data_IF_303161303611
#
_entry.id   IF_303161303611
#
_cell.length_a   1.000
_cell.length_b   1.000
_cell.length_c   1.000
_cell.angle_alpha   90.00
_cell.angle_beta   90.00
_cell.angle_gamma   90.00
#
_symmetry.space_group_name_H-M   'P 1'
#
loop_
_entity.id
_entity.type
_entity.pdbx_description
1 polymer ?
#
# COMPACT_ATOMS: atom_id res chain seq x y z
N UNK A 1 -8.63 -9.62 -7.41
CA UNK A 1 -9.44 -7.93 -7.66
C UNK A 1 -8.37 -7.29 -8.15
N UNK A 2 -8.39 -6.26 -8.48
CA UNK A 2 -7.08 -5.60 -9.24
C UNK A 2 -6.55 -4.68 -8.13
N UNK A 3 -4.87 -5.27 -7.64
CA UNK A 3 -4.63 -4.86 -6.53
C UNK A 3 -3.71 -4.09 -6.86
N UNK A 4 -2.93 -3.91 -7.74
CA UNK A 4 -1.96 -3.07 -8.17
C UNK A 4 -2.69 -1.96 -9.63
N UNK A 5 -2.14 -0.61 -9.54
CA UNK A 5 -2.35 0.30 -10.65
C UNK A 5 -1.61 1.52 -10.72
N UNK A 6 -1.61 2.23 -12.01
CA UNK A 6 -0.79 3.20 -12.63
C UNK A 6 -1.93 4.08 -12.39
N UNK A 7 -1.57 5.52 -12.04
CA UNK A 7 -2.31 6.69 -12.68
C UNK A 7 -1.37 7.91 -13.00
N UNK A 8 -1.80 8.99 -13.82
CA UNK A 8 -0.93 9.97 -14.56
C UNK A 8 -1.69 11.13 -13.62
N UNK A 9 -1.61 11.84 -13.29
CA UNK A 9 -2.21 13.34 -12.19
C UNK A 9 -1.63 14.66 -12.55
N UNK A 10 -1.95 15.24 -13.49
CA UNK A 10 -0.64 16.50 -13.55
C UNK A 10 0.52 15.78 -13.97
N UNK A 11 1.06 16.54 -13.41
CA UNK A 11 2.55 16.44 -13.06
C UNK A 11 3.33 15.47 -12.45
N UNK A 12 2.68 14.13 -12.31
CA UNK A 12 2.65 13.09 -11.40
C UNK A 12 2.20 11.65 -12.33
N UNK A 13 3.26 10.57 -12.01
CA UNK A 13 2.85 9.30 -12.36
C UNK A 13 2.92 8.67 -11.35
N UNK A 14 1.93 8.31 -10.44
CA UNK A 14 1.76 7.48 -9.50
C UNK A 14 1.50 5.79 -9.29
N UNK A 15 2.73 5.02 -9.17
CA UNK A 15 2.50 3.86 -9.25
C UNK A 15 1.84 2.80 -7.75
N UNK A 16 1.20 2.01 -7.88
CA UNK A 16 0.29 1.34 -6.70
C UNK A 16 0.95 0.17 -6.55
N UNK A 17 1.57 -0.55 -5.33
CA UNK A 17 1.74 -1.83 -5.41
C UNK A 17 0.95 -2.34 -4.02
N UNK A 18 0.74 -3.63 -4.07
CA UNK A 18 0.66 -4.57 -3.39
C UNK A 18 1.09 -5.31 -2.58
N UNK A 19 1.89 -5.41 -1.47
CA UNK A 19 2.58 -6.40 -0.58
C UNK A 19 1.89 -7.52 -0.56
N UNK A 20 0.66 -7.80 -0.85
CA UNK A 20 -0.10 -8.87 -0.19
C UNK A 20 -0.79 -9.91 -1.51
N UNK A 21 -0.15 -9.31 -2.67
CA UNK A 21 -0.14 -10.13 -3.96
C UNK A 21 0.74 -11.09 -4.18
N UNK A 22 0.85 -12.11 -4.75
CA UNK A 22 2.07 -12.84 -5.71
C UNK A 22 2.72 -11.94 -6.43
N UNK A 23 4.53 -11.79 -5.80
CA UNK A 23 5.21 -10.30 -6.21
C UNK A 23 6.38 -11.12 -6.64
N UNK A 24 6.93 -12.62 -7.11
CA UNK A 24 7.62 -12.97 -8.14
C UNK A 24 7.72 -12.33 -9.20
N UNK A 25 9.29 -13.00 -9.78
CA UNK A 25 9.25 -12.13 -11.16
C UNK A 25 8.49 -12.52 -12.58
N UNK A 26 8.23 -13.71 -12.27
CA UNK A 26 6.55 -13.90 -12.95
C UNK A 26 5.50 -13.65 -12.37
N UNK A 27 5.17 -12.88 -11.74
CA UNK A 27 3.96 -12.48 -10.92
C UNK A 27 3.30 -11.48 -11.76
N UNK A 28 1.59 -11.60 -12.32
CA UNK A 28 1.46 -10.60 -12.55
C UNK A 28 1.25 -8.99 -12.14
N UNK A 29 2.24 -9.10 -11.08
CA UNK A 29 1.93 -7.38 -10.85
C UNK A 29 3.47 -7.03 -11.24
N UNK A 30 4.61 -7.99 -11.12
CA UNK A 30 6.03 -7.90 -11.44
C UNK A 30 6.04 -7.16 -13.17
N UNK A 31 4.76 -8.03 -14.25
CA UNK A 31 5.25 -8.00 -15.45
C UNK A 31 4.56 -6.79 -15.70
N UNK A 32 3.32 -6.48 -14.90
CA UNK A 32 2.70 -5.57 -15.36
C UNK A 32 3.99 -4.26 -14.51
N UNK A 33 4.22 -4.17 -14.08
CA UNK A 33 5.41 -3.02 -13.39
C UNK A 33 6.12 -2.41 -14.09
N UNK A 34 6.90 -3.49 -14.81
CA UNK A 34 7.77 -3.38 -16.34
C UNK A 34 7.06 -2.48 -17.40
N UNK A 35 6.00 -2.86 -17.76
CA UNK A 35 5.34 -2.64 -18.67
C UNK A 35 4.42 -1.16 -18.31
N UNK A 36 4.15 -0.83 -17.25
CA UNK A 36 3.76 0.40 -16.37
C UNK A 36 5.10 1.47 -16.71
N UNK A 37 6.25 0.57 -16.03
CA UNK A 37 7.58 1.94 -16.03
C UNK A 37 8.11 2.19 -17.49
N UNK A 38 7.98 1.63 -18.37
CA UNK A 38 8.36 1.80 -19.60
C UNK A 38 7.27 2.56 -19.91
N UNK A 39 5.96 3.01 -19.70
CA UNK A 39 5.05 4.22 -20.52
C UNK A 39 5.37 5.52 -19.74
N UNK A 40 6.38 5.35 -18.54
CA UNK A 40 6.74 6.54 -17.48
C UNK A 40 7.51 7.59 -18.60
N UNK A 41 6.96 8.85 -19.07
CA UNK A 41 7.57 10.01 -19.73
C UNK A 41 7.83 10.89 -18.93
N UNK A 42 8.87 11.42 -18.01
CA UNK A 42 9.32 12.31 -17.51
C UNK A 42 9.57 13.50 -17.62
N UNK A 43 9.16 13.86 -19.33
CA UNK A 43 8.48 15.38 -19.67
C UNK A 43 7.69 15.64 -19.52
N UNK A 44 6.03 14.59 -19.66
CA UNK A 44 4.79 15.04 -18.95
C UNK A 44 4.73 15.03 -17.78
N UNK A 45 5.07 13.40 -16.63
CA UNK A 45 4.83 13.53 -15.67
C UNK A 45 6.36 13.57 -14.85
N UNK A 46 6.91 14.49 -14.61
CA UNK A 46 8.55 14.61 -14.10
C UNK A 46 8.24 14.21 -12.51
N UNK A 47 7.29 14.02 -11.89
CA UNK A 47 7.43 13.14 -10.59
C UNK A 47 7.12 11.99 -10.88
N UNK A 48 8.10 10.86 -10.36
CA UNK A 48 7.49 9.28 -10.21
C UNK A 48 7.53 8.84 -8.41
N UNK A 49 6.23 8.30 -8.17
CA UNK A 49 5.80 8.47 -6.67
C UNK A 49 5.24 6.59 -6.86
N UNK A 50 5.42 6.00 -5.68
CA UNK A 50 4.93 4.65 -5.22
C UNK A 50 4.21 5.14 -4.22
N UNK A 51 2.89 4.13 -4.32
CA UNK A 51 2.55 3.69 -3.01
C UNK A 51 2.35 2.34 -2.95
N UNK A 52 2.66 1.97 -1.63
CA UNK A 52 2.76 0.40 -1.18
C UNK A 52 1.84 1.09 0.54
N UNK A 53 0.99 -0.35 1.01
CA UNK A 53 0.80 -0.48 2.42
C UNK A 53 1.65 -0.75 3.13
N UNK A 54 2.80 -1.42 3.03
CA UNK A 54 3.86 -1.84 4.27
C UNK A 54 5.12 -0.99 3.74
N UNK A 55 5.97 -0.13 4.49
CA UNK A 55 6.86 0.55 4.22
C UNK A 55 8.50 -0.56 4.03
N UNK A 56 9.08 0.16 3.24
CA UNK A 56 10.53 -0.71 2.87
C UNK A 56 11.16 -0.43 3.79
N UNK A 57 11.29 1.09 4.43
CA UNK A 57 12.42 1.76 5.40
C UNK A 57 11.53 2.30 6.41
N UNK A 58 11.98 1.81 7.28
CA UNK A 58 11.40 2.63 8.77
C UNK A 58 12.39 1.76 10.00
N UNK A 59 12.06 3.13 10.88
CA UNK A 59 12.97 2.45 12.07
C UNK A 59 11.96 2.05 13.57
N UNK A 60 10.34 2.17 13.39
CA UNK A 60 9.51 1.53 13.91
C UNK A 60 10.02 0.16 14.58
N UNK A 61 9.83 -0.11 16.31
CA UNK A 61 10.15 -1.20 16.26
C UNK A 61 8.63 -2.62 16.20
N UNK A 62 7.98 -1.87 15.73
CA UNK A 62 7.08 -2.80 15.28
C UNK A 62 7.08 -2.97 13.63
N UNK A 63 6.22 -4.22 13.56
CA UNK A 63 6.20 -4.73 12.30
C UNK A 63 7.90 -4.75 11.13
N UNK A 64 8.81 -5.07 12.42
CA UNK A 64 10.24 -4.79 11.59
C UNK A 64 10.34 -6.07 10.00
N UNK A 65 10.89 -5.40 8.75
CA UNK A 65 11.25 -5.59 7.45
C UNK A 65 11.37 -7.36 7.31
N UNK A 66 12.17 -7.76 8.29
CA UNK A 66 12.69 -9.25 8.34
C UNK A 66 11.66 -10.13 8.78
N UNK A 67 10.43 -9.75 9.51
CA UNK A 67 9.17 -10.12 9.87
C UNK A 67 8.16 -10.03 8.92
N UNK A 68 8.29 -9.26 7.74
CA UNK A 68 7.73 -8.90 6.88
C UNK A 68 7.95 -9.14 5.42
N UNK A 69 7.52 -10.62 5.19
CA UNK A 69 7.87 -11.42 4.25
C UNK A 69 6.93 -11.16 3.08
N UNK A 70 6.12 -10.79 3.18
CA UNK A 70 5.42 -10.40 1.83
C UNK A 70 6.17 -9.52 1.09
N UNK A 71 6.15 -8.40 2.19
CA UNK A 71 6.84 -6.74 1.68
C UNK A 71 8.37 -7.07 1.40
N UNK A 72 8.88 -8.06 2.27
CA UNK A 72 10.30 -7.96 1.76
C UNK A 72 10.38 -8.59 0.33
N UNK A 73 9.49 -9.91 0.12
CA UNK A 73 9.51 -10.49 -1.88
C UNK A 73 8.85 -9.30 -2.53
N UNK A 74 8.11 -8.37 -2.31
CA UNK A 74 7.75 -7.00 -3.14
C UNK A 74 8.58 -6.48 -3.24
N UNK A 75 9.17 -5.85 -2.11
CA UNK A 75 10.88 -4.75 -2.30
C UNK A 75 11.70 -5.96 -3.21
N UNK A 76 11.90 -6.72 -2.82
CA UNK A 76 13.07 -7.64 -3.77
C UNK A 76 13.01 -7.72 -5.01
N UNK A 77 11.67 -8.12 -5.57
CA UNK A 77 11.08 -8.19 -7.21
C UNK A 77 10.81 -6.64 -7.66
N UNK A 78 11.18 -5.68 -6.77
CA UNK A 78 10.33 -4.38 -7.96
C UNK A 78 11.17 -3.12 -7.40
N UNK A 79 12.56 -3.01 -6.46
CA UNK A 79 12.78 -2.05 -5.83
C UNK A 79 14.10 -1.59 -6.94
N UNK A 80 14.79 -2.88 -7.90
CA UNK A 80 15.46 -2.51 -8.65
C UNK A 80 15.12 -1.64 -10.09
N UNK A 81 13.64 -2.36 -10.30
CA UNK A 81 13.14 -2.04 -11.59
C UNK A 81 12.66 -0.25 -11.10
N UNK A 82 12.20 0.14 -9.84
CA UNK A 82 12.42 1.54 -9.27
C UNK A 82 13.35 2.36 -9.25
N UNK A 83 14.52 1.58 -8.90
CA UNK A 83 15.43 2.10 -8.62
C UNK A 83 16.22 2.81 -9.97
N UNK A 84 15.99 1.94 -11.01
CA UNK A 84 16.23 2.34 -12.76
C UNK A 84 15.56 3.46 -13.34
N UNK A 85 14.43 3.33 -12.98
CA UNK A 85 13.23 4.32 -13.09
C UNK A 85 13.46 5.59 -12.79
N UNK A 86 14.49 6.01 -11.91
CA UNK A 86 14.75 6.88 -11.01
C UNK A 86 13.22 7.19 -10.19
N UNK A 87 12.76 6.69 -9.43
CA UNK A 87 11.31 6.96 -8.52
C UNK A 87 12.08 8.27 -7.24
N UNK A 88 11.01 8.92 -7.09
CA UNK A 88 11.39 10.20 -6.63
C UNK A 88 11.26 9.84 -4.80
N UNK A 89 9.94 9.27 -4.33
CA UNK A 89 9.46 9.27 -2.74
C UNK A 89 8.53 7.91 -3.20
N UNK A 90 8.64 6.96 -1.92
CA UNK A 90 7.36 5.82 -1.63
C UNK A 90 6.70 6.30 -0.31
N UNK A 91 5.32 6.68 -0.47
CA UNK A 91 4.98 6.52 0.67
C UNK A 91 4.02 5.02 0.92
N UNK A 92 3.43 5.23 2.31
CA UNK A 92 3.36 3.54 2.84
C UNK A 92 2.71 3.40 4.40
N UNK A 93 1.43 3.42 4.58
CA UNK A 93 1.24 2.76 6.09
C UNK A 93 1.59 1.94 6.69
N UNK A 94 0.47 1.28 7.51
CA UNK A 94 1.05 -0.04 8.40
C UNK A 94 1.60 0.23 9.61
N UNK A 95 2.74 0.50 9.78
CA UNK A 95 3.17 1.04 10.66
C UNK A 95 2.20 2.03 11.43
N UNK A 96 1.80 1.97 12.29
CA UNK A 96 0.94 3.01 13.00
C UNK A 96 1.57 4.44 13.85
N UNK A 97 2.53 5.32 13.01
CA UNK A 97 3.35 5.80 13.33
C UNK A 97 2.89 7.15 11.88
N UNK A 98 4.26 8.17 12.13
CA UNK A 98 4.40 8.74 11.07
C UNK A 98 6.23 8.74 11.40
N UNK A 99 6.61 8.69 9.82
CA UNK A 99 7.99 8.61 9.98
C UNK A 99 8.45 9.02 8.68
N UNK A 100 9.76 10.09 8.34
CA UNK A 100 9.84 10.58 7.21
C UNK A 100 11.71 10.20 6.87
N UNK A 101 12.21 9.56 6.09
CA UNK A 101 13.25 8.68 6.36
C UNK A 101 14.34 10.47 5.55
N UNK A 102 15.64 10.83 5.61
CA UNK A 102 16.61 10.75 4.57
C UNK A 102 16.44 10.48 3.09
N UNK A 103 16.75 11.23 2.25
CA UNK A 103 16.98 10.25 0.77
C UNK A 103 17.97 8.92 0.61
N UNK A 104 17.46 7.94 0.97
CA UNK A 104 18.52 6.53 0.52
C UNK A 104 18.40 6.61 -0.76
N UNK A 105 19.52 6.58 -1.68
CA UNK A 105 19.55 6.16 -2.45
C UNK A 105 19.13 7.68 -3.51
N UNK A 106 19.10 8.70 -3.14
CA UNK A 106 18.00 9.92 -3.50
C UNK A 106 16.75 9.73 -3.50
N UNK A 107 15.74 8.35 -3.21
CA UNK A 107 14.40 7.77 -2.85
C UNK A 107 13.95 8.38 -1.39
N UNK A 108 13.01 8.63 -1.08
CA UNK A 108 12.41 9.54 0.27
C UNK A 108 10.85 8.70 0.65
N UNK A 109 11.52 7.96 1.98
CA UNK A 109 10.15 7.18 2.50
C UNK A 109 9.37 8.21 3.32
N UNK A 110 8.46 7.89 3.18
CA UNK A 110 7.06 8.86 4.13
C UNK A 110 5.89 7.07 4.71
N UNK A 111 6.01 7.11 5.80
CA UNK A 111 5.84 6.44 6.73
C UNK A 111 4.48 6.83 7.37
N UNK A 112 3.03 7.13 6.79
CA UNK A 112 1.81 8.10 7.00
C UNK A 112 0.62 6.77 7.17
N UNK A 113 1.27 6.14 8.70
CA UNK A 113 -0.21 4.87 9.07
C UNK A 113 -0.43 5.21 9.76
N UNK A 114 -0.53 6.24 10.53
CA UNK A 114 -0.82 6.65 12.06
C UNK A 114 -2.61 7.66 11.49
N UNK A 115 -3.05 6.82 11.10
CA UNK A 115 -4.48 7.24 10.11
C UNK A 115 -5.63 7.56 11.60
N UNK A 116 -5.68 6.93 12.16
CA UNK A 116 -6.34 6.87 13.11
C UNK A 116 -7.64 5.55 13.56
N UNK A 117 -6.76 4.45 13.33
CA UNK A 117 -7.42 3.07 13.27
C UNK A 117 -7.83 2.64 15.13
N UNK A 118 -8.40 1.79 15.31
CA UNK A 118 -8.51 1.68 16.54
C UNK A 118 -7.66 0.50 17.43
N UNK A 119 -6.77 -0.03 16.42
CA UNK A 119 -5.03 0.07 17.25
C UNK A 119 -4.40 0.53 17.90
N UNK A 120 -3.21 0.52 18.41
CA UNK A 120 -2.39 0.95 19.15
C UNK A 120 -1.29 2.03 17.95
N UNK A 121 -1.03 2.92 18.47
CA UNK A 121 0.04 3.67 17.60
C UNK A 121 1.54 3.63 18.65
N UNK A 122 2.49 3.51 17.46
CA UNK A 122 3.73 2.96 17.93
C UNK A 122 4.92 3.90 17.91
N UNK A 123 4.62 4.18 19.36
CA UNK A 123 6.24 5.22 19.43
C UNK A 123 7.23 4.77 19.67
N UNK A 124 7.93 3.68 19.60
CA UNK A 124 8.96 2.96 20.06
C UNK A 124 10.16 2.88 18.97
N UNK A 125 11.54 3.22 18.93
CA UNK A 125 12.61 3.33 17.78
C UNK A 125 13.43 2.82 17.62
N UNK A 126 14.09 1.84 17.07
CA UNK A 126 15.67 1.68 16.55
C UNK A 126 16.10 3.03 16.20
N UNK A 127 17.42 2.63 16.37
CA UNK A 127 18.34 3.81 15.89
C UNK A 127 18.46 3.54 14.50
N UNK A 128 18.64 4.51 13.82
CA UNK A 128 18.48 4.43 12.37
C UNK A 128 19.05 6.36 11.81
N UNK A 129 20.08 5.82 11.29
CA UNK A 129 20.87 7.05 10.70
C UNK A 129 20.33 7.92 9.42
N UNK A 130 19.15 6.77 8.92
CA UNK A 130 18.28 7.42 8.00
C UNK A 130 16.54 7.89 8.06
N UNK A 131 16.41 7.53 9.41
CA UNK A 131 15.10 8.63 10.00
C UNK A 131 15.14 10.05 10.07
N UNK A 132 14.69 10.93 9.38
CA UNK A 132 14.85 12.07 9.60
C UNK A 132 14.17 12.59 10.12
N UNK A 133 12.34 12.30 10.76
CA UNK A 133 11.66 12.63 11.68
C UNK A 133 11.00 11.23 11.99
N UNK A 134 10.21 11.34 13.05
CA UNK A 134 9.41 10.26 13.68
C UNK A 134 8.47 10.91 14.79
N UNK A 135 7.20 10.34 14.96
CA UNK A 135 6.19 10.60 15.69
C UNK A 135 5.20 9.57 15.51
N UNK A 136 5.07 8.76 16.68
CA UNK A 136 4.37 7.76 16.91
C UNK A 136 3.32 8.21 18.03
N UNK A 137 2.80 9.03 18.38
CA UNK A 137 2.15 9.71 20.03
C UNK A 137 1.17 10.19 19.13
N UNK A 138 0.27 10.39 18.18
CA UNK A 138 -0.50 11.34 17.60
C UNK A 138 -1.50 10.75 16.36
N UNK A 139 -2.36 10.54 16.12
CA UNK A 139 -3.23 10.30 14.52
C UNK A 139 -2.91 11.80 14.02
N UNK A 140 -2.65 11.43 12.42
CA UNK A 140 -2.45 12.59 11.62
C UNK A 140 -2.74 12.04 9.97
N UNK A 141 -2.51 12.68 9.28
CA UNK A 141 -2.51 12.85 7.44
C UNK A 141 -1.25 13.70 7.24
N UNK A 142 -1.42 13.53 5.30
CA UNK A 142 -0.45 14.51 4.94
C UNK A 142 -1.22 15.09 3.94
N UNK A 143 -0.46 16.04 3.22
CA UNK A 143 -1.12 16.88 2.16
C UNK A 143 0.85 16.68 1.32
N UNK A 144 0.47 16.22 -0.08
CA UNK A 144 1.06 16.29 -0.90
C UNK A 144 0.99 17.48 -2.25
N UNK A 145 1.86 18.19 -2.43
CA UNK A 145 1.25 19.39 -3.36
C UNK A 145 2.55 19.34 -4.60
N UNK A 146 2.35 19.26 -6.08
CA UNK A 146 3.32 19.03 -6.62
C UNK A 146 2.54 20.29 -7.96
N UNK A 147 3.89 20.33 -8.16
CA UNK A 147 4.20 21.53 -9.22
C UNK A 147 5.67 20.70 -10.07
N UNK A 148 5.74 21.12 -11.27
CA UNK A 148 6.31 20.17 -12.35
C UNK A 148 8.45 20.31 -11.89
N UNK A 149 8.19 21.47 -11.26
CA UNK A 149 9.66 21.42 -10.79
C UNK A 149 10.07 21.57 -9.45
N UNK A 150 8.66 21.31 -8.35
CA UNK A 150 9.03 21.54 -7.02
C UNK A 150 7.42 20.44 -6.78
N UNK A 151 8.20 19.14 -5.62
CA UNK A 151 6.99 18.71 -4.40
C UNK A 151 7.63 19.21 -3.41
N UNK A 152 6.13 19.52 -2.78
CA UNK A 152 6.04 19.73 -0.93
C UNK A 152 5.22 18.71 -0.29
N UNK A 153 5.37 18.11 0.54
CA UNK A 153 5.23 17.41 1.64
C UNK A 153 4.70 18.02 3.09
N UNK A 154 3.59 18.21 3.86
CA UNK A 154 3.09 18.53 4.74
C UNK A 154 2.29 17.75 5.53
N UNK A 155 2.65 16.95 7.03
CA UNK A 155 2.04 15.86 7.68
C UNK A 155 1.86 16.83 8.78
N UNK A 156 0.02 16.47 9.55
CA UNK A 156 -0.57 17.66 10.42
C UNK A 156 -0.66 16.10 11.29
N UNK A 157 -0.88 16.90 12.53
CA UNK A 157 -1.82 16.09 13.36
C UNK A 157 -3.38 15.79 13.28
N UNK A 158 -4.00 15.27 13.36
CA UNK A 158 -5.11 14.96 13.25
C UNK A 158 -6.16 15.90 14.62
N UNK A 159 -5.87 15.83 15.50
CA UNK A 159 -6.42 16.54 16.75
C UNK A 159 -6.77 18.03 16.87
N UNK A 160 -5.59 18.75 16.58
CA UNK A 160 -5.35 20.41 16.36
C UNK A 160 -4.98 20.94 15.27
N UNK A 161 -4.57 20.25 14.06
CA UNK A 161 -4.26 20.12 12.43
C UNK A 161 -2.66 21.07 12.44
N UNK A 162 -2.21 20.77 13.61
CA UNK A 162 -0.81 21.67 13.46
C UNK A 162 0.21 20.63 12.63
N UNK A 163 1.29 21.22 12.21
CA UNK A 163 2.24 20.63 11.12
C UNK A 163 3.22 20.16 12.17
N UNK A 164 3.16 18.73 11.70
CA UNK A 164 4.32 18.15 12.52
C UNK A 164 5.66 17.91 11.77
N UNK A 165 5.85 18.16 10.26
CA UNK A 165 7.07 17.74 9.54
C UNK A 165 6.63 18.96 8.44
N UNK A 166 7.89 18.86 8.06
CA UNK A 166 7.46 19.40 6.05
C UNK A 166 8.68 19.20 5.35
N UNK A 167 8.31 18.63 3.97
CA UNK A 167 10.04 18.35 3.20
C UNK A 167 9.43 18.61 1.64
N UNK A 168 10.23 19.30 1.15
CA UNK A 168 10.65 19.76 -0.09
C UNK A 168 11.65 19.08 -1.40
N UNK A 169 11.08 18.44 -2.48
CA UNK A 169 12.02 18.03 -3.79
C UNK A 169 12.03 18.16 -5.06
N UNK A 170 13.11 18.26 -5.50
CA UNK A 170 12.71 18.31 -7.02
C UNK A 170 12.63 17.10 -7.81
N UNK A 171 12.25 16.98 -8.80
CA UNK A 171 11.75 15.61 -9.46
C UNK A 171 13.20 15.01 -9.84
N UNK A 172 13.32 13.90 -9.94
CA UNK A 172 14.55 13.19 -10.18
C UNK A 172 14.53 12.63 -12.16
N UNK A 173 15.69 13.60 -12.43
CA UNK A 173 15.81 13.18 -13.70
C UNK A 173 16.24 11.86 -14.23
N UNK A 174 15.72 11.60 -14.98
CA UNK A 174 16.45 10.18 -15.70
C UNK A 174 17.38 10.69 -16.97
N UNK A 175 19.01 10.41 -16.19
CA UNK A 175 20.02 10.30 -17.22
C UNK A 175 19.30 9.10 -18.18
N UNK A 176 19.87 9.73 -19.33
CA UNK A 176 19.71 8.46 -20.28
C UNK A 176 20.36 7.83 -20.45
N UNK A 177 19.84 6.26 -19.72
CA UNK A 177 20.60 5.22 -19.39
C UNK A 177 20.09 4.38 -20.33
N UNK A 178 20.44 4.26 -21.54
CA UNK A 178 20.01 3.88 -22.78
C UNK A 178 19.04 2.74 -22.66
N UNK A 179 17.93 3.06 -22.44
CA UNK A 179 16.93 2.26 -22.46
C UNK A 179 16.74 2.34 -23.51
N UNK A 180 16.22 1.41 -25.03
CA UNK A 180 15.53 2.03 -25.65
C UNK A 180 13.90 2.39 -25.71
N UNK A 181 13.82 3.50 -26.54
CA UNK A 181 12.95 4.19 -26.52
C UNK A 181 11.93 2.99 -26.94
N UNK A 182 10.46 2.18 -26.99
CA UNK A 182 9.44 1.85 -27.94
C UNK A 182 9.31 2.94 -29.29
N UNK A 183 9.99 2.20 -30.24
CA UNK A 183 9.68 3.10 -31.64
C UNK A 183 8.65 2.81 -31.73
N UNK A 184 8.22 4.31 -32.60
CA UNK A 184 7.01 4.58 -33.12
C UNK A 184 6.37 3.49 -33.95
N UNK A 185 5.51 2.00 -33.71
CA UNK A 185 5.53 1.02 -34.67
C UNK A 185 4.20 1.52 -34.96
N UNK A 186 3.90 2.18 -36.61
CA UNK A 186 2.70 1.78 -37.28
C UNK A 186 1.84 0.50 -37.16
N UNK A 187 0.73 0.94 -37.53
CA UNK A 187 -0.51 0.42 -36.88
C UNK A 187 -0.61 -0.74 -37.32
N UNK A 188 -1.06 -1.82 -36.73
CA UNK A 188 -1.93 -3.21 -36.91
C UNK A 188 -2.76 -3.56 -35.79
N UNK A 189 -4.32 -3.88 -36.06
CA UNK A 189 -5.37 -3.60 -35.20
C UNK A 189 -5.86 -5.21 -34.88
N UNK A 190 -6.12 -4.67 -33.01
CA UNK A 190 -6.47 -6.04 -32.64
C UNK A 190 -7.15 -5.40 -31.23
N UNK A 191 -8.60 -5.29 -31.68
CA UNK A 191 -9.36 -4.77 -30.77
C UNK A 191 -9.89 -5.98 -29.22
N UNK A 192 -9.55 -5.35 -27.92
CA UNK A 192 -10.37 -6.19 -27.14
C UNK A 192 -10.62 -5.54 -25.80
N UNK A 193 -11.98 -5.15 -25.60
CA UNK A 193 -12.94 -4.04 -25.53
C UNK A 193 -12.44 -3.60 -23.62
N UNK A 194 -12.40 -2.52 -23.51
CA UNK A 194 -12.83 -1.89 -21.99
C UNK A 194 -13.84 -0.68 -22.71
N UNK A 195 -14.79 -1.01 -21.85
CA UNK A 195 -16.10 -0.40 -22.16
C UNK A 195 -16.17 1.62 -21.72
N UNK A 196 -15.92 2.21 -22.79
CA UNK A 196 -15.71 3.98 -22.07
C UNK A 196 -17.14 3.55 -21.67
N UNK A 197 -17.13 4.89 -20.60
CA UNK A 197 -18.32 5.67 -20.11
C UNK A 197 -18.66 6.97 -21.20
N UNK A 198 -19.94 7.39 -21.69
CA UNK A 198 -19.50 8.92 -22.12
C UNK A 198 -19.47 10.16 -21.84
N UNK A 199 -18.49 10.97 -22.06
CA UNK A 199 -18.43 12.27 -21.41
C UNK A 199 -19.71 13.00 -22.20
N UNK A 200 -19.53 14.39 -21.30
CA UNK A 200 -20.56 15.20 -21.51
C UNK A 200 -19.78 16.34 -22.12
N UNK A 201 -20.92 17.64 -22.87
CA UNK A 201 -20.19 18.04 -24.05
C UNK A 201 -19.37 19.17 -23.56
N UNK A 202 -18.89 20.37 -24.39
CA UNK A 202 -18.33 21.66 -24.03
C UNK A 202 -19.94 23.05 -23.90
N UNK A 203 -19.39 23.76 -23.09
CA UNK A 203 -19.29 25.00 -24.31
C UNK A 203 -18.19 25.95 -24.03
N UNK A 204 -18.21 26.89 -25.33
CA UNK A 204 -17.29 27.63 -25.66
C UNK A 204 -17.08 29.25 -24.83
N UNK A 205 -15.84 29.43 -24.85
CA UNK A 205 -15.28 30.91 -24.75
C UNK A 205 -14.92 31.60 -23.30
N UNK A 206 -14.07 32.29 -23.38
CA UNK A 206 -13.62 33.04 -22.74
C UNK A 206 -12.16 33.23 -21.69
N UNK A 207 -11.21 34.22 -22.05
CA UNK A 207 -10.40 34.14 -21.35
C UNK A 207 -9.10 34.31 -20.35
N UNK A 208 -8.11 34.67 -20.45
CA UNK A 208 -6.82 34.09 -20.01
C UNK A 208 -6.91 34.62 -18.64
N UNK A 209 -6.58 33.21 -17.76
CA UNK A 209 -5.50 32.97 -16.48
C UNK A 209 -5.09 32.00 -16.63
N UNK A 210 -3.39 31.97 -16.74
CA UNK A 210 -2.31 30.55 -17.19
C UNK A 210 -2.28 30.29 -15.27
N UNK A 211 -3.19 29.54 -14.91
CA UNK A 211 -3.09 28.90 -13.36
C UNK A 211 -2.32 27.77 -13.74
N UNK A 212 -1.12 27.74 -13.39
CA UNK A 212 -0.23 26.68 -13.37
C UNK A 212 -1.10 25.12 -12.73
N UNK A 213 -1.13 24.04 -13.08
CA UNK A 213 -2.05 23.30 -12.28
C UNK A 213 -1.62 22.56 -11.33
N UNK A 214 -2.21 22.64 -9.83
CA UNK A 214 -1.64 22.34 -8.97
C UNK A 214 -2.23 21.08 -8.69
N UNK A 215 -1.37 20.15 -8.92
CA UNK A 215 -1.88 18.84 -7.66
C UNK A 215 -2.03 18.79 -6.69
N UNK A 216 -3.30 17.89 -6.13
CA UNK A 216 -3.29 18.26 -4.49
C UNK A 216 -3.78 16.61 -4.08
N UNK A 217 -2.71 15.91 -3.91
CA UNK A 217 -3.52 14.75 -3.38
C UNK A 217 -3.25 14.40 -2.01
N UNK A 218 -4.46 14.53 -1.17
CA UNK A 218 -4.16 14.23 0.45
C UNK A 218 -4.30 12.42 0.47
N UNK A 219 -3.19 11.99 1.07
CA UNK A 219 -2.91 10.72 1.25
C UNK A 219 -3.13 10.75 2.69
N UNK A 220 -4.23 9.73 2.56
CA UNK A 220 -4.61 8.45 3.78
C UNK A 220 -4.71 7.13 3.78
N UNK A 221 -3.98 6.55 4.34
CA UNK A 221 -3.86 5.11 3.52
C UNK A 221 -4.42 4.45 5.16
N UNK A 222 -5.60 3.96 4.84
CA UNK A 222 -6.61 3.41 5.73
C UNK A 222 -5.97 1.72 5.90
N UNK A 223 -5.26 1.47 6.96
CA UNK A 223 -5.42 -0.19 7.26
C UNK A 223 -6.46 -0.75 7.00
N UNK A 224 -6.60 -1.96 6.03
CA UNK A 224 -7.12 -3.23 6.15
C UNK A 224 -7.66 -3.91 7.47
N UNK A 225 -7.92 -3.28 8.65
CA UNK A 225 -8.05 -4.40 9.59
C UNK A 225 -9.12 -5.14 9.51
N UNK A 226 -9.52 -5.99 8.46
CA UNK A 226 -10.09 -7.03 8.60
C UNK A 226 -9.54 -8.54 8.23
N UNK A 227 -9.25 -9.00 9.96
CA UNK A 227 -9.31 -10.20 10.35
C UNK A 227 -8.69 -10.82 11.98
N UNK A 228 -8.18 -9.39 12.61
CA UNK A 228 -8.29 -9.79 14.15
C UNK A 228 -9.34 -9.87 15.36
N UNK A 229 -9.91 -8.51 14.84
CA UNK A 229 -11.10 -8.61 15.95
C UNK A 229 -12.23 -10.00 16.45
N UNK A 230 -12.15 -10.76 15.24
CA UNK A 230 -12.98 -11.57 15.15
C UNK A 230 -12.87 -13.19 16.05
N UNK A 231 -10.97 -12.98 16.24
CA UNK A 231 -10.77 -14.53 16.75
C UNK A 231 -10.38 -13.89 18.28
N UNK A 232 -10.29 -12.98 18.69
CA UNK A 232 -10.27 -12.05 19.85
C UNK A 232 -11.51 -12.44 20.87
N UNK A 233 -12.85 -12.64 20.09
CA UNK A 233 -13.87 -12.53 20.58
C UNK A 233 -14.53 -14.03 20.45
N UNK A 234 -13.72 -14.58 19.36
CA UNK A 234 -14.45 -16.19 19.45
C UNK A 234 -13.21 -16.80 20.59
N UNK A 235 -12.26 -16.55 21.22
CA UNK A 235 -11.59 -17.31 22.33
C UNK A 235 -12.31 -17.40 23.85
N UNK A 236 -12.51 -15.82 23.59
CA UNK A 236 -13.45 -15.26 24.81
C UNK A 236 -14.67 -16.26 25.41
N UNK A 237 -15.31 -16.84 24.01
CA UNK A 237 -16.90 -17.80 24.06
C UNK A 237 -16.20 -19.27 24.25
N UNK A 238 -15.41 -19.34 24.10
CA UNK A 238 -15.15 -21.15 23.76
C UNK A 238 -14.34 -21.34 25.14
N UNK A 239 -13.97 -20.63 26.31
CA UNK A 239 -13.62 -20.55 27.82
C UNK A 239 -14.53 -20.43 28.65
N UNK A 240 -15.47 -19.53 28.28
CA UNK A 240 -16.47 -19.73 29.15
C UNK A 240 -17.45 -20.76 29.62
N UNK A 241 -17.43 -21.36 28.06
CA UNK A 241 -18.74 -22.56 27.77
C UNK A 241 -17.98 -23.86 28.62
N UNK A 242 -16.44 -23.82 28.72
CA UNK A 242 -15.99 -25.15 29.46
C UNK A 242 -15.81 -25.11 30.87
N UNK A 243 -16.79 -23.98 31.52
CA UNK A 243 -16.83 -24.04 32.93
C UNK A 243 -17.96 -23.89 33.69
N UNK A 244 -19.06 -24.07 32.53
CA UNK A 244 -20.57 -24.25 33.05
C UNK A 244 -21.06 -25.63 33.12
N UNK A 245 -20.23 -26.66 32.37
CA UNK A 245 -21.00 -27.88 31.90
C UNK A 245 -20.10 -29.34 33.35
N UNK A 246 -20.48 -29.04 34.61
CA UNK A 246 -20.16 -29.60 35.78
C UNK A 246 -21.13 -29.67 37.14
N UNK A 247 -21.84 -29.02 36.46
CA UNK A 247 -23.01 -29.59 37.76
C UNK A 247 -24.61 -29.87 36.72
N UNK A 248 -24.66 -30.98 36.57
CA UNK A 248 -25.91 -31.60 36.34
C UNK A 248 -26.26 -32.88 35.55
N UNK A 249 -26.51 -34.01 36.72
CA UNK A 249 -27.67 -34.93 36.07
C UNK A 249 -26.71 -36.51 35.81
N UNK A 250 -27.25 -37.86 36.56
CA UNK A 250 -27.19 -39.15 36.80
C UNK A 250 -27.41 -39.54 36.21
N UNK A 251 -26.64 -40.90 36.07
CA UNK A 251 -26.14 -42.04 35.47
C UNK A 251 -27.24 -43.25 35.53
N UNK A 252 -27.73 -43.13 34.49
CA UNK A 252 -28.69 -44.45 33.87
C UNK A 252 -27.90 -45.76 33.12
N UNK A 253 -27.23 -46.78 33.11
CA UNK A 253 -26.91 -47.52 32.03
C UNK A 253 -28.19 -48.53 31.42
N UNK A 254 -27.62 -48.31 30.43
CA UNK A 254 -28.20 -49.80 29.12
C UNK A 254 -27.44 -50.42 28.43
N UNK A 255 -27.86 -52.08 28.81
CA UNK A 255 -26.73 -53.44 28.08
C UNK A 255 -26.71 -53.28 26.84
N UNK A 256 -26.14 -54.27 25.91
CA UNK A 256 -26.12 -54.40 24.59
C UNK A 256 -26.89 -55.17 23.75
N UNK A 257 -27.49 -54.88 22.63
CA UNK A 257 -29.09 -55.63 21.95
C UNK A 257 -27.62 -56.58 21.18
N UNK A 258 -28.17 -58.14 20.68
CA UNK A 258 -27.68 -59.42 20.39
C UNK A 258 -27.79 -59.37 18.70
N UNK A 259 -27.04 -59.80 18.33
CA UNK A 259 -26.62 -60.50 16.76
C UNK A 259 -27.16 -61.45 16.19
N UNK A 260 -28.67 -61.30 15.76
CA UNK A 260 -29.55 -62.75 15.32
C UNK A 260 -28.71 -63.23 13.98
N UNK A 261 -29.27 -64.32 13.55
CA UNK A 261 -28.27 -64.97 12.49
C UNK A 261 -29.06 -65.58 11.25
N UNK A 262 -28.29 -65.66 10.32
CA UNK A 262 -29.36 -65.84 9.00
C UNK A 262 -28.79 -67.39 8.59
N UNK A 263 -29.89 -68.17 8.81
CA UNK A 263 -28.87 -70.04 8.47
C UNK A 263 -28.91 -69.85 6.83
N UNK A 264 -28.47 -70.78 6.46
CA UNK A 264 -28.36 -72.24 5.50
C UNK A 264 -26.78 -72.34 5.08
N UNK A 265 -26.63 -74.02 5.29
CA UNK A 265 -26.50 -74.75 4.28
C UNK A 265 -25.42 -75.59 4.65
N UNK A 266 -25.69 -76.96 4.32
CA UNK A 266 -25.53 -78.25 4.95
C UNK A 266 -25.04 -79.16 6.49
#
# INVERSE_FOLDING_TARGET
GNSFYGLQLGCVHLIALNPYTESSEASPQHQWLEQELARVDRGVTPHLLLLTHAPWEHSSRVHQIEDERATTRLRYASEPLLKQARIDAIFSGHVHAYERSHPIDGVRHFVAGHGGNGEELYDRWLSSEHSALRAGDHYGWGILRLQPSLASWQARRSHDGEVVDTAQWVPRSRRDTGMPSPSAADGQTGAAGAAAAPSPGEPKDGSSSSTVPIAVVAVVLLGLAAGTVFWRRLRGSLMAAHSEERQGFKTTQASPAVVGSVESQS
#
